data_IF_371755782502
#
_entry.id   IF_371755782502
#
_cell.length_a   1.000
_cell.length_b   1.000
_cell.length_c   1.000
_cell.angle_alpha   90.00
_cell.angle_beta   90.00
_cell.angle_gamma   90.00
#
_symmetry.space_group_name_H-M   'P 1'
#
loop_
_entity.id
_entity.type
_entity.pdbx_description
1 polymer ?
#
# COMPACT_ATOMS: atom_id res chain seq x y z
N UNK A 1 -19.14 -34.05 30.71
CA UNK A 1 -19.36 -33.08 29.44
C UNK A 1 -18.54 -31.59 29.68
N UNK A 2 -17.21 -31.01 28.95
CA UNK A 2 -16.62 -30.23 28.71
C UNK A 2 -16.94 -29.62 27.51
N UNK A 3 -17.41 -28.11 27.26
CA UNK A 3 -17.41 -27.93 26.41
C UNK A 3 -16.38 -26.84 26.41
N UNK A 4 -15.75 -27.32 25.49
CA UNK A 4 -14.70 -26.41 24.64
C UNK A 4 -14.95 -25.01 24.05
N UNK A 5 -14.78 -23.61 24.59
CA UNK A 5 -15.22 -22.91 24.58
C UNK A 5 -13.87 -22.07 23.55
N UNK A 6 -14.52 -21.91 22.23
CA UNK A 6 -14.24 -21.78 20.83
C UNK A 6 -14.01 -19.82 20.54
N UNK A 7 -13.53 -19.33 21.49
CA UNK A 7 -13.36 -18.00 21.51
C UNK A 7 -12.99 -17.44 19.93
N UNK A 8 -13.49 -17.07 19.03
CA UNK A 8 -12.71 -15.79 17.78
C UNK A 8 -12.53 -14.82 18.35
N UNK A 9 -11.04 -14.65 18.62
CA UNK A 9 -10.31 -13.35 18.29
C UNK A 9 -10.73 -12.80 17.22
N UNK A 10 -11.28 -11.73 17.04
CA UNK A 10 -11.92 -11.20 15.87
C UNK A 10 -10.47 -10.16 15.73
N UNK A 11 -9.45 -10.18 14.60
CA UNK A 11 -8.35 -8.98 14.52
C UNK A 11 -9.04 -7.91 14.67
N UNK A 12 -8.78 -6.75 15.15
CA UNK A 12 -9.01 -5.74 15.53
C UNK A 12 -8.92 -4.81 13.99
N UNK A 13 -10.09 -4.36 14.02
CA UNK A 13 -9.94 -3.55 12.84
C UNK A 13 -8.81 -2.42 12.48
N UNK A 14 -8.57 -2.48 11.46
CA UNK A 14 -7.21 -1.65 11.43
C UNK A 14 -7.74 -0.18 10.90
N UNK A 15 -7.65 0.48 12.33
CA UNK A 15 -8.21 1.99 12.21
C UNK A 15 -6.67 2.71 11.04
N UNK A 16 -6.80 3.33 9.93
CA UNK A 16 -5.69 3.84 9.88
C UNK A 16 -5.64 5.33 10.33
N UNK A 17 -4.53 5.60 11.01
CA UNK A 17 -3.99 6.97 11.65
C UNK A 17 -4.29 8.39 10.39
N UNK A 18 -4.64 9.24 11.46
CA UNK A 18 -5.41 10.57 11.15
C UNK A 18 -4.32 11.48 10.35
N UNK A 19 -3.26 11.49 10.48
CA UNK A 19 -1.83 12.01 10.00
C UNK A 19 -0.77 11.43 8.95
N UNK A 20 -0.39 11.67 8.10
CA UNK A 20 0.62 11.15 6.95
C UNK A 20 1.52 10.64 8.01
N UNK A 21 2.18 9.11 7.81
CA UNK A 21 2.83 8.93 8.54
C UNK A 21 4.28 9.39 7.77
N UNK A 22 5.21 9.53 8.47
CA UNK A 22 6.06 10.48 8.35
C UNK A 22 7.72 9.42 8.21
N UNK A 23 8.65 9.68 7.20
CA UNK A 23 9.79 9.22 7.37
C UNK A 23 9.58 7.63 6.25
N UNK A 24 8.27 7.67 5.99
CA UNK A 24 8.70 6.59 4.99
C UNK A 24 7.98 6.94 3.65
N UNK A 25 8.20 7.31 2.40
CA UNK A 25 7.49 7.95 1.21
C UNK A 25 6.29 6.65 0.68
N UNK A 26 7.26 5.76 0.56
CA UNK A 26 5.80 4.04 0.60
C UNK A 26 4.71 4.06 1.22
N UNK A 27 4.88 4.19 2.59
CA UNK A 27 3.96 4.08 3.61
C UNK A 27 2.69 5.43 3.79
N UNK A 28 3.74 7.06 3.66
CA UNK A 28 2.78 7.97 3.44
C UNK A 28 1.92 7.66 1.79
N UNK A 29 2.50 7.08 0.85
CA UNK A 29 1.40 7.09 -0.23
C UNK A 29 0.16 6.08 -0.33
N UNK A 30 0.93 4.65 0.20
CA UNK A 30 -0.46 3.86 0.67
C UNK A 30 -1.34 4.23 1.66
N UNK A 31 -1.17 5.22 2.53
CA UNK A 31 -1.69 6.09 3.54
C UNK A 31 -3.01 6.90 2.72
N UNK A 32 -2.26 7.87 1.34
CA UNK A 32 -3.02 8.63 0.78
C UNK A 32 -3.71 7.78 0.19
N UNK A 33 -3.39 7.16 -1.01
CA UNK A 33 -4.58 6.29 -1.69
C UNK A 33 -5.64 5.99 -0.65
N UNK A 34 -5.58 5.42 0.81
CA UNK A 34 -6.74 4.97 1.52
C UNK A 34 -7.71 6.07 1.60
N UNK A 35 -6.95 7.25 1.87
CA UNK A 35 -7.39 8.31 2.40
C UNK A 35 -8.23 9.05 1.29
N UNK A 36 -7.91 8.75 0.15
CA UNK A 36 -8.60 9.19 -1.15
C UNK A 36 -10.04 8.18 -1.63
N UNK A 37 -9.29 7.10 -1.61
CA UNK A 37 -10.34 5.96 -1.33
C UNK A 37 -11.37 6.14 -0.29
N UNK A 38 -11.61 6.10 0.96
CA UNK A 38 -12.28 6.58 2.13
C UNK A 38 -13.34 7.54 1.44
N UNK A 39 -12.85 9.15 1.38
CA UNK A 39 -13.41 10.03 0.83
C UNK A 39 -14.34 10.31 -0.88
N UNK A 40 -13.89 8.99 -1.50
CA UNK A 40 -14.50 9.05 -2.48
C UNK A 40 -16.22 7.95 -2.74
N UNK A 41 -15.66 7.17 -1.11
CA UNK A 41 -16.51 6.21 -0.55
C UNK A 41 -17.75 6.78 0.20
N UNK A 42 -17.43 8.21 0.73
CA UNK A 42 -18.05 8.66 1.69
C UNK A 42 -18.53 9.72 0.91
N UNK A 43 -18.43 10.28 -0.29
CA UNK A 43 -19.42 10.52 -1.21
C UNK A 43 -20.08 9.71 -2.19
N UNK A 44 -19.97 8.28 -2.40
CA UNK A 44 -20.97 7.82 -2.72
C UNK A 44 -21.99 7.44 -2.25
N UNK A 45 -22.23 7.75 -0.76
CA UNK A 45 -22.98 7.40 0.35
C UNK A 45 -24.08 8.05 0.12
N UNK A 46 -23.90 9.40 -0.77
CA UNK A 46 -24.56 10.78 -0.87
C UNK A 46 -24.65 10.86 -1.96
N UNK A 47 -25.14 10.12 -3.22
CA UNK A 47 -25.50 10.30 -4.51
C UNK A 47 -25.93 11.20 -5.30
N UNK A 48 -26.99 12.22 -4.52
CA UNK A 48 -27.94 13.45 -4.97
C UNK A 48 -26.65 14.97 -4.37
N UNK A 49 -26.03 14.43 -3.53
CA UNK A 49 -24.75 15.33 -3.66
C UNK A 49 -23.65 15.32 -4.69
N UNK A 50 -23.93 16.30 -6.00
CA UNK A 50 -23.32 16.34 -7.13
C UNK A 50 -21.81 17.33 -6.63
N UNK A 51 -22.07 18.17 -5.69
CA UNK A 51 -20.84 18.93 -5.42
C UNK A 51 -19.79 18.16 -4.73
N UNK A 52 -20.51 17.37 -3.90
CA UNK A 52 -19.46 16.19 -3.01
C UNK A 52 -18.80 15.33 -3.72
N UNK A 53 -19.68 14.46 -4.61
CA UNK A 53 -18.90 13.87 -5.72
C UNK A 53 -17.72 14.78 -6.58
N UNK A 54 -18.17 15.83 -7.08
CA UNK A 54 -17.03 16.72 -7.82
C UNK A 54 -15.65 16.93 -7.00
N UNK A 55 -15.93 17.43 -5.52
CA UNK A 55 -14.98 17.50 -4.39
C UNK A 55 -14.43 16.09 -4.17
N UNK A 56 -15.30 15.23 -4.06
CA UNK A 56 -14.27 14.02 -3.97
C UNK A 56 -13.51 13.37 -5.24
N UNK A 57 -13.38 13.74 -6.41
CA UNK A 57 -13.06 13.27 -7.28
C UNK A 57 -12.01 14.15 -7.78
N UNK A 58 -12.11 15.71 -7.79
CA UNK A 58 -10.82 16.34 -7.72
C UNK A 58 -9.88 15.95 -6.85
N UNK A 59 -10.52 15.97 -5.74
CA UNK A 59 -9.12 15.45 -3.91
C UNK A 59 -8.41 14.03 -4.80
N UNK A 60 -8.95 13.38 -5.45
CA UNK A 60 -8.41 12.18 -5.42
C UNK A 60 -7.61 12.78 -6.87
N UNK A 61 -8.13 13.26 -7.76
CA UNK A 61 -7.41 13.84 -9.27
C UNK A 61 -6.03 14.27 -8.76
N UNK A 62 -5.92 15.62 -7.62
CA UNK A 62 -4.91 15.77 -7.21
C UNK A 62 -3.94 15.10 -6.66
N UNK A 63 -4.19 14.03 -5.89
CA UNK A 63 -3.29 12.95 -5.61
C UNK A 63 -2.56 12.22 -6.50
N UNK A 64 -3.33 11.82 -7.39
CA UNK A 64 -2.86 11.38 -8.68
C UNK A 64 -1.34 12.26 -9.27
N UNK A 65 -2.00 13.55 -9.48
CA UNK A 65 -1.19 14.79 -10.08
C UNK A 65 0.24 14.47 -9.54
N UNK A 66 0.04 14.64 -7.90
CA UNK A 66 1.56 14.21 -7.34
C UNK A 66 1.96 13.18 -7.65
N UNK A 67 1.13 11.95 -7.10
CA UNK A 67 1.50 10.66 -7.62
C UNK A 67 2.76 10.91 -9.30
N UNK A 68 2.05 11.44 -10.06
CA UNK A 68 2.52 11.48 -11.61
C UNK A 68 3.63 12.28 -11.55
N UNK A 69 3.78 13.29 -10.77
CA UNK A 69 5.06 14.32 -10.62
C UNK A 69 6.28 13.46 -9.59
N UNK A 70 6.05 12.86 -9.22
CA UNK A 70 7.20 12.11 -8.20
C UNK A 70 7.78 11.06 -9.34
N UNK A 71 6.69 10.11 -9.73
CA UNK A 71 7.03 8.97 -10.99
C UNK A 71 7.62 9.63 -12.10
N UNK A 72 7.53 11.27 -12.77
CA UNK A 72 8.35 11.23 -14.03
C UNK A 72 9.37 12.18 -13.35
N UNK A 73 9.90 11.94 -11.93
CA UNK A 73 11.44 12.71 -11.47
C UNK A 73 12.48 11.55 -12.36
N UNK A 74 13.63 12.51 -12.81
CA UNK A 74 14.35 11.26 -13.00
C UNK A 74 15.48 10.62 -11.75
N UNK A 75 15.18 11.06 -10.72
CA UNK A 75 15.87 10.29 -9.66
C UNK A 75 14.78 9.54 -9.13
N UNK A 76 13.81 8.90 -9.30
CA UNK A 76 12.96 7.66 -9.42
C UNK A 76 13.52 6.58 -9.53
N UNK A 77 14.00 5.59 -7.99
CA UNK A 77 13.99 4.44 -7.76
C UNK A 77 13.21 3.31 -8.69
N UNK A 78 11.93 3.76 -9.42
CA UNK A 78 11.25 3.00 -10.38
C UNK A 78 12.14 2.60 -11.79
N UNK A 79 11.67 1.21 -11.89
CA UNK A 79 12.31 0.50 -13.18
C UNK A 79 11.35 1.21 -14.34
N UNK A 80 11.92 1.35 -15.64
CA UNK A 80 11.13 2.08 -16.36
C UNK A 80 10.09 1.20 -17.14
N UNK A 81 9.68 -0.33 -16.71
CA UNK A 81 8.17 -0.48 -16.81
C UNK A 81 7.41 -0.26 -15.89
N UNK A 82 7.46 -0.18 -15.24
CA UNK A 82 6.83 -0.05 -13.42
C UNK A 82 6.37 1.39 -13.84
N UNK A 83 7.41 2.41 -14.40
CA UNK A 83 6.84 4.02 -14.52
C UNK A 83 5.75 4.17 -15.91
N UNK A 84 6.04 3.40 -16.66
CA UNK A 84 5.34 3.36 -17.86
C UNK A 84 3.93 2.79 -17.44
N UNK A 85 3.66 1.77 -16.90
CA UNK A 85 2.45 0.96 -16.16
C UNK A 85 1.68 2.42 -15.53
N UNK A 86 2.66 3.22 -14.27
CA UNK A 86 2.06 3.99 -13.45
C UNK A 86 1.11 5.00 -14.37
N UNK A 87 1.97 5.27 -15.34
CA UNK A 87 1.97 6.58 -16.58
C UNK A 87 0.51 6.36 -16.99
N UNK A 88 0.74 5.31 -17.57
CA UNK A 88 -0.74 4.78 -18.50
C UNK A 88 -2.36 4.12 -17.45
N UNK A 89 -1.80 4.21 -15.89
CA UNK A 89 -2.90 4.43 -15.25
C UNK A 89 -2.92 5.63 -14.96
N UNK A 90 -2.00 6.71 -14.89
CA UNK A 90 -2.89 8.13 -14.87
C UNK A 90 -3.25 8.54 -15.84
N UNK A 91 -2.93 8.10 -16.85
CA UNK A 91 -3.55 9.11 -17.99
C UNK A 91 -5.44 8.24 -18.11
N UNK A 92 -5.09 7.41 -17.59
CA UNK A 92 -6.49 6.33 -17.42
C UNK A 92 -7.72 7.53 -16.07
N UNK A 93 -7.03 8.01 -15.01
CA UNK A 93 -7.39 8.17 -14.10
C UNK A 93 -7.97 9.60 -14.27
N UNK A 94 -7.00 10.43 -15.20
CA UNK A 94 -7.31 11.83 -15.57
C UNK A 94 -8.59 11.82 -16.46
N UNK A 95 -8.34 10.84 -17.83
CA UNK A 95 -9.79 10.93 -18.93
C UNK A 95 -11.06 10.41 -17.83
N UNK A 96 -11.04 9.22 -16.74
CA UNK A 96 -12.10 9.03 -16.16
C UNK A 96 -12.62 9.85 -15.37
N UNK A 97 -11.77 10.72 -15.03
CA UNK A 97 -12.37 12.32 -13.64
C UNK A 97 -12.86 12.94 -14.60
N UNK A 98 -12.62 13.30 -15.60
CA UNK A 98 -12.91 14.53 -16.62
C UNK A 98 -14.36 14.08 -17.05
N UNK A 99 -14.63 12.62 -17.51
CA UNK A 99 -15.81 12.25 -17.48
C UNK A 99 -16.95 12.36 -16.22
N UNK A 100 -16.52 12.04 -15.13
CA UNK A 100 -17.10 11.78 -13.93
C UNK A 100 -17.22 14.22 -13.99
N UNK A 101 -16.00 14.96 -13.71
CA UNK A 101 -16.44 15.91 -13.80
C UNK A 101 -17.67 16.74 -15.00
N UNK A 102 -18.06 16.04 -16.06
CA UNK A 102 -18.65 16.52 -16.76
C UNK A 102 -20.28 15.84 -16.34
N UNK A 103 -20.20 14.58 -15.66
CA UNK A 103 -21.37 13.98 -15.91
C UNK A 103 -21.35 13.64 -14.20
N UNK A 104 -21.46 14.53 -13.29
CA UNK A 104 -21.32 13.62 -12.02
C UNK A 104 -22.19 12.55 -11.22
N UNK A 105 -22.06 11.07 -11.47
CA UNK A 105 -22.47 10.14 -10.72
C UNK A 105 -21.60 9.41 -10.22
N UNK A 106 -22.27 8.67 -8.74
CA UNK A 106 -21.56 7.88 -7.83
C UNK A 106 -21.28 6.42 -8.31
N UNK A 107 -21.76 5.74 -9.47
CA UNK A 107 -21.51 5.08 -9.84
C UNK A 107 -20.00 4.74 -10.57
N UNK A 108 -19.78 5.97 -11.08
CA UNK A 108 -18.25 6.61 -11.92
C UNK A 108 -17.30 6.45 -10.82
N UNK A 109 -17.44 7.01 -9.57
CA UNK A 109 -16.28 6.75 -8.35
C UNK A 109 -15.82 5.42 -7.89
N UNK A 110 -16.51 4.47 -8.22
CA UNK A 110 -16.36 2.98 -7.76
C UNK A 110 -15.09 2.64 -8.71
N UNK A 111 -14.95 2.93 -9.72
CA UNK A 111 -13.35 1.98 -10.48
C UNK A 111 -12.32 3.16 -9.61
N UNK A 112 -12.40 4.44 -8.97
CA UNK A 112 -11.19 5.57 -8.75
C UNK A 112 -10.92 4.84 -7.22
N UNK A 113 -12.06 4.23 -6.52
CA UNK A 113 -12.50 3.39 -5.19
C UNK A 113 -11.24 2.08 -5.45
N UNK A 114 -11.66 1.77 -6.09
CA UNK A 114 -11.32 0.30 -6.29
C UNK A 114 -9.26 -0.13 -6.56
N UNK A 115 -8.94 1.62 -7.51
CA UNK A 115 -7.68 1.40 -8.18
C UNK A 115 -6.74 1.91 -6.61
N UNK A 116 -7.52 2.64 -5.93
CA UNK A 116 -6.77 3.31 -4.73
C UNK A 116 -6.50 2.50 -3.60
N UNK A 117 -7.69 1.73 -3.59
CA UNK A 117 -7.71 0.30 -2.57
C UNK A 117 -6.77 -0.73 -3.00
N UNK A 118 -6.42 -1.24 -4.23
CA UNK A 118 -5.90 -2.75 -4.94
C UNK A 118 -4.27 -1.77 -4.62
N UNK A 119 -4.24 -0.40 -5.00
CA UNK A 119 -2.41 -0.19 -5.11
C UNK A 119 -2.13 -0.12 -3.52
N UNK A 120 -2.77 0.03 -2.93
CA UNK A 120 -2.78 0.38 -1.27
C UNK A 120 -2.21 -0.73 -0.75
N UNK A 121 -3.54 -1.77 -0.69
CA UNK A 121 -2.89 -2.96 -0.49
C UNK A 121 -1.75 -3.53 -0.82
N UNK A 122 -1.44 -3.45 -2.23
CA UNK A 122 -0.07 -3.99 -2.64
C UNK A 122 1.26 -3.61 -1.95
N UNK A 123 0.85 -2.05 -1.92
CA UNK A 123 1.97 -1.49 -1.34
C UNK A 123 2.10 -1.92 0.21
N UNK A 124 1.12 -2.03 1.13
CA UNK A 124 1.11 -2.33 2.03
C UNK A 124 1.83 -4.13 2.35
N UNK A 125 1.50 -5.20 1.12
CA UNK A 125 2.31 -6.29 1.78
C UNK A 125 3.49 -6.05 1.08
N UNK A 126 4.11 -5.22 -0.27
CA UNK A 126 5.69 -4.58 -0.41
C UNK A 126 6.17 -4.67 0.69
N UNK A 127 5.92 -3.79 1.54
CA UNK A 127 6.66 -3.26 2.76
C UNK A 127 6.20 -4.55 4.12
N UNK A 128 5.30 -4.88 4.33
CA UNK A 128 5.05 -6.38 4.95
C UNK A 128 6.35 -7.35 4.94
N UNK A 129 6.20 -7.58 3.64
CA UNK A 129 7.30 -8.47 2.98
C UNK A 129 9.43 -7.76 3.04
N UNK A 130 8.92 -6.46 3.15
CA UNK A 130 10.48 -5.83 3.34
C UNK A 130 10.83 -5.87 4.77
N UNK A 131 9.92 -6.44 5.43
CA UNK A 131 10.12 -5.79 6.91
C UNK A 131 10.58 -7.80 7.33
N UNK A 132 9.46 -8.67 6.65
CA UNK A 132 9.83 -9.65 7.59
C UNK A 132 11.30 -10.41 6.45
N UNK A 133 12.02 -9.62 5.62
CA UNK A 133 13.09 -10.00 5.32
C UNK A 133 14.63 -9.58 6.03
N UNK A 134 14.24 -8.33 6.12
CA UNK A 134 15.58 -7.53 7.75
C UNK A 134 14.97 -8.11 8.90
N UNK A 135 14.16 -9.30 9.40
CA UNK A 135 14.34 -9.85 10.44
C UNK A 135 15.08 -11.18 10.51
N UNK A 136 15.08 -11.92 8.87
CA UNK A 136 16.15 -13.02 8.92
C UNK A 136 17.38 -12.96 8.88
N UNK A 137 17.68 -11.77 8.42
CA UNK A 137 19.55 -11.62 8.06
C UNK A 137 19.93 -11.03 9.18
N UNK A 138 19.28 -10.64 10.46
CA UNK A 138 19.63 -10.29 11.49
C UNK A 138 19.79 -12.00 12.80
N UNK A 139 19.86 -12.78 12.28
CA UNK A 139 20.30 -14.30 12.96
C UNK A 139 21.53 -14.56 12.86
N UNK A 140 21.98 -14.66 14.10
CA UNK A 140 23.73 -14.79 13.55
C UNK A 140 24.15 -16.01 13.25
N UNK A 141 24.97 -15.84 11.94
CA UNK A 141 25.67 -16.98 11.58
C UNK A 141 26.67 -17.10 12.23
N UNK A 142 26.20 -18.17 13.92
CA UNK A 142 27.16 -19.05 14.43
C UNK A 142 27.72 -20.03 13.16
N UNK A 143 28.29 -19.82 12.21
CA UNK A 143 29.33 -21.04 11.65
C UNK A 143 30.83 -20.66 12.34
N UNK A 144 31.10 -21.77 12.94
CA UNK A 144 32.17 -22.09 13.07
C UNK A 144 31.86 -23.88 12.87
N UNK A 145 33.46 -24.10 11.75
CA UNK A 145 33.60 -25.41 10.76
C UNK A 145 34.39 -26.35 11.54
N UNK A 146 33.48 -27.50 11.32
CA UNK A 146 34.00 -29.09 11.63
C UNK A 146 35.63 -29.21 11.39
N UNK A 147 35.69 -30.75 11.85
CA UNK A 147 36.98 -31.12 11.64
C UNK A 147 38.34 -31.05 12.03
N UNK A 148 39.19 -32.04 12.63
CA UNK A 148 39.39 -33.41 12.83
C UNK A 148 40.03 -34.07 13.60
N UNK A 149 40.18 -34.90 14.48
CA UNK A 149 41.44 -36.11 14.94
C UNK A 149 42.85 -35.92 15.56
N UNK A 150 42.82 -37.04 16.44
CA UNK A 150 43.89 -38.03 16.46
C UNK A 150 45.38 -37.06 16.98
N UNK A 151 45.55 -37.46 18.23
CA UNK A 151 47.28 -38.10 18.18
C UNK A 151 47.26 -38.85 20.07
N UNK A 152 47.33 -40.15 19.90
CA UNK A 152 47.55 -41.07 21.11
C UNK A 152 49.35 -40.33 21.59
N UNK A 153 49.14 -40.28 22.85
CA UNK A 153 50.79 -40.65 23.56
C UNK A 153 50.54 -41.44 25.20
N UNK A 154 51.12 -42.48 25.50
CA UNK A 154 51.21 -42.81 26.58
C UNK A 154 52.37 -42.00 27.91
N UNK A 155 52.54 -42.46 28.92
CA UNK A 155 53.52 -42.16 29.79
C UNK A 155 53.20 -41.13 31.41
N UNK A 156 53.31 -41.60 31.93
CA UNK A 156 53.93 -42.65 33.32
C UNK A 156 53.15 -42.19 34.45
#
# INVERSE_FOLDING_TARGET
MKRRGWTMSVPPSKAYPTHPPVGNPVQTLAWGLIQAAKRLDDAVRQPDDRDGLLAAARLNWKLWTIIQADILDDESALTLEVRQNLLNLSNFIDKHTVGIITTPEASKLATLIEINKNIAAGLFDSMRNAAAAVSEEKAPSDTASVSSDDTISTSA
#
